data_IF_956849014665
#
_entry.id   IF_956849014665
#
_cell.length_a   1.000
_cell.length_b   1.000
_cell.length_c   1.000
_cell.angle_alpha   90.00
_cell.angle_beta   90.00
_cell.angle_gamma   90.00
#
_symmetry.space_group_name_H-M   'P 1'
#
loop_
_entity.id
_entity.type
_entity.pdbx_description
1 polymer ?
#
# COMPACT_ATOMS: atom_id res chain seq x y z
N UNK A 1 -10.99 -3.76 -2.57
CA UNK A 1 -10.84 -4.98 -2.62
C UNK A 1 -9.60 -5.57 -2.94
N UNK A 2 -9.79 -6.65 -2.55
CA UNK A 2 -8.00 -7.07 -2.98
C UNK A 2 -8.02 -7.76 -4.33
N UNK A 3 -6.73 -7.39 -5.15
CA UNK A 3 -6.67 -7.96 -6.07
C UNK A 3 -5.27 -8.47 -6.39
N UNK A 4 -4.68 -9.16 -6.90
CA UNK A 4 -2.91 -9.35 -7.43
C UNK A 4 -3.19 -8.92 -9.27
N UNK A 5 -2.43 -7.89 -8.94
CA UNK A 5 -1.60 -7.38 -10.25
C UNK A 5 -0.75 -7.80 -10.93
N UNK A 6 0.14 -8.07 -11.85
CA UNK A 6 1.34 -8.75 -12.25
C UNK A 6 2.21 -9.33 -11.05
N UNK A 7 1.70 -10.60 -10.03
CA UNK A 7 1.98 -10.59 -9.02
C UNK A 7 2.03 -10.30 -7.92
N UNK A 8 1.93 -8.37 -7.40
CA UNK A 8 1.78 -7.48 -6.86
C UNK A 8 0.54 -7.73 -6.11
N UNK A 9 0.20 -7.62 -5.02
CA UNK A 9 -0.98 -8.05 -4.20
C UNK A 9 -1.17 -6.21 -3.93
N UNK A 10 -2.07 -6.07 -4.33
CA UNK A 10 -3.10 -4.66 -4.17
C UNK A 10 -4.65 -4.71 -3.79
N UNK A 11 -4.91 -3.37 -3.05
CA UNK A 11 -5.92 -2.95 -2.53
C UNK A 11 -6.57 -1.94 -3.22
N UNK A 12 -7.61 -1.92 -3.88
CA UNK A 12 -8.46 -1.48 -4.78
C UNK A 12 -9.46 -0.55 -3.80
N UNK A 13 -9.53 1.06 -3.87
CA UNK A 13 -10.64 1.52 -3.79
C UNK A 13 -11.00 2.38 -4.86
N UNK A 14 -12.44 2.25 -5.11
CA UNK A 14 -12.90 2.80 -6.19
C UNK A 14 -14.16 4.28 -6.27
N UNK A 15 -14.10 5.30 -6.85
CA UNK A 15 -14.76 6.40 -6.30
C UNK A 15 -16.52 6.30 -6.86
N UNK A 16 -17.13 6.32 -6.22
CA UNK A 16 -18.88 7.01 -6.89
C UNK A 16 -18.81 6.85 -8.71
N UNK A 17 -19.30 6.40 -9.33
CA UNK A 17 -19.43 6.66 -10.93
C UNK A 17 -20.03 8.25 -11.30
N UNK A 18 -21.13 8.61 -10.08
CA UNK A 18 -21.24 9.82 -10.99
C UNK A 18 -20.23 11.35 -10.17
N UNK A 19 -19.11 10.55 -9.38
CA UNK A 19 -17.76 11.56 -8.54
C UNK A 19 -16.14 11.35 -9.58
N UNK A 20 -16.63 10.30 -10.91
CA UNK A 20 -15.38 9.52 -11.42
C UNK A 20 -14.55 10.48 -11.99
N UNK A 21 -13.19 10.82 -11.69
CA UNK A 21 -12.61 11.60 -12.59
C UNK A 21 -11.61 10.79 -14.32
N UNK A 22 -11.77 9.17 -14.05
CA UNK A 22 -11.24 8.73 -14.56
C UNK A 22 -10.07 8.49 -14.75
N UNK A 23 -9.58 9.10 -13.24
CA UNK A 23 -7.77 9.34 -12.73
C UNK A 23 -7.13 8.49 -11.65
N UNK A 24 -6.37 7.63 -11.96
CA UNK A 24 -5.52 6.23 -10.67
C UNK A 24 -4.20 6.88 -9.94
N UNK A 25 -4.78 7.06 -8.81
CA UNK A 25 -3.75 7.33 -7.96
C UNK A 25 -3.12 6.01 -7.55
N UNK A 26 -2.09 6.09 -7.11
CA UNK A 26 -1.00 5.02 -6.43
C UNK A 26 -0.57 5.64 -5.58
N UNK A 27 -1.00 5.01 -4.16
CA UNK A 27 -0.08 5.51 -2.67
C UNK A 27 0.72 4.31 -2.15
N UNK A 28 1.60 5.26 -1.96
CA UNK A 28 2.55 3.88 -1.60
C UNK A 28 2.73 3.94 -0.05
N UNK A 29 2.86 2.93 0.87
CA UNK A 29 2.65 3.01 2.38
C UNK A 29 3.92 3.46 3.03
N UNK A 30 3.99 3.79 3.81
CA UNK A 30 5.12 3.58 4.85
C UNK A 30 6.29 2.40 5.13
N UNK A 31 7.44 2.90 5.72
CA UNK A 31 8.52 1.63 6.07
C UNK A 31 7.76 0.80 6.75
N UNK A 32 7.52 -1.02 6.95
CA UNK A 32 6.82 -1.65 7.40
C UNK A 32 5.21 -1.84 7.55
N UNK A 33 4.82 -0.58 6.73
CA UNK A 33 3.39 -0.69 6.25
C UNK A 33 2.49 -1.33 5.01
N UNK A 34 2.00 -1.68 5.19
CA UNK A 34 1.14 -2.90 4.41
C UNK A 34 -0.38 -2.10 3.35
N UNK A 35 -0.15 -2.61 2.27
CA UNK A 35 -1.59 -2.17 1.52
C UNK A 35 -3.05 -1.72 2.41
N UNK A 36 -3.35 -2.16 3.15
CA UNK A 36 -4.74 -2.20 4.47
C UNK A 36 -4.40 -1.03 5.18
N UNK A 37 -2.97 -0.76 5.74
CA UNK A 37 -2.80 0.59 6.22
C UNK A 37 -3.27 2.01 6.00
N UNK A 38 -2.95 1.56 4.39
CA UNK A 38 -3.31 2.68 3.45
C UNK A 38 -4.84 2.74 3.30
N UNK A 39 -6.06 1.83 3.64
CA UNK A 39 -7.22 2.08 3.42
C UNK A 39 -7.99 3.53 3.85
N UNK A 40 -7.95 4.18 4.52
CA UNK A 40 -7.93 5.62 4.66
C UNK A 40 -7.83 6.47 4.08
N UNK A 41 -6.35 6.33 3.54
CA UNK A 41 -5.87 7.03 2.16
C UNK A 41 -6.56 6.97 0.99
N UNK A 42 -7.01 5.48 0.60
CA UNK A 42 -7.63 5.45 -0.29
C UNK A 42 -9.17 5.78 -0.32
N UNK A 43 -9.33 5.50 0.48
CA UNK A 43 -10.64 6.05 0.93
C UNK A 43 -10.97 7.78 0.62
N UNK A 44 -10.06 8.07 1.10
CA UNK A 44 -9.87 10.23 0.77
C UNK A 44 -9.73 10.10 -0.86
N UNK A 45 -8.99 9.44 -1.68
CA UNK A 45 -8.79 9.95 -2.47
C UNK A 45 -10.02 9.59 -3.41
N UNK A 46 -10.92 8.01 -3.18
CA UNK A 46 -11.76 7.91 -3.86
C UNK A 46 -13.02 8.73 -3.80
N UNK A 47 -13.21 9.52 -2.85
CA UNK A 47 -14.41 10.53 -1.88
C UNK A 47 -13.57 11.79 -3.37
N UNK A 48 -12.56 12.01 -3.59
CA UNK A 48 -12.24 12.73 -4.32
C UNK A 48 -12.18 12.73 -6.18
N UNK A 49 -12.93 11.43 -5.85
CA UNK A 49 -13.16 10.67 -7.60
C UNK A 49 -11.88 10.15 -8.50
N UNK A 50 -10.71 9.97 -7.73
CA UNK A 50 -9.89 9.14 -8.20
C UNK A 50 -10.06 7.63 -7.62
N UNK A 51 -9.75 6.67 -8.64
CA UNK A 51 -9.69 5.31 -8.16
C UNK A 51 -8.13 5.05 -7.89
N UNK A 52 -8.33 4.56 -6.46
CA UNK A 52 -7.13 4.52 -5.62
C UNK A 52 -6.76 3.40 -5.17
N UNK A 53 -5.39 3.16 -5.47
CA UNK A 53 -4.58 1.87 -4.76
C UNK A 53 -3.50 2.01 -4.22
N UNK A 54 -3.32 0.77 -3.32
CA UNK A 54 -2.38 0.97 -2.38
C UNK A 54 -1.70 -0.68 -3.08
N UNK A 55 -0.39 -0.86 -2.92
CA UNK A 55 0.32 -2.57 -3.12
C UNK A 55 1.19 -2.69 -1.21
N UNK A 56 1.24 -4.03 -1.40
CA UNK A 56 2.18 -4.44 -1.23
C UNK A 56 3.67 -4.11 -1.68
N UNK A 57 4.56 -3.46 -1.39
CA UNK A 57 6.25 -3.61 -1.28
C UNK A 57 6.79 -5.16 -1.39
N UNK A 58 7.71 -4.94 -1.62
CA UNK A 58 8.75 -6.60 -1.72
C UNK A 58 8.97 -5.94 0.01
N UNK A 59 9.01 -7.74 0.31
CA UNK A 59 9.46 -7.52 2.09
C UNK A 59 8.10 -7.19 2.55
N UNK A 60 6.99 -6.54 2.57
CA UNK A 60 5.80 -6.16 3.20
C UNK A 60 4.36 -6.88 2.88
N UNK A 61 3.68 -6.87 3.53
CA UNK A 61 2.07 -7.18 3.87
C UNK A 61 2.60 -8.82 3.40
N UNK A 62 1.32 -9.29 2.31
CA UNK A 62 1.45 -10.50 1.90
C UNK A 62 2.88 -10.59 1.19
N UNK A 63 3.48 -10.04 0.92
CA UNK A 63 4.91 -10.68 0.25
C UNK A 63 5.91 -10.37 1.34
N UNK A 64 6.31 -9.92 2.82
CA UNK A 64 6.56 -10.47 4.02
C UNK A 64 7.00 -11.90 4.11
N UNK A 65 8.25 -12.13 4.58
CA UNK A 65 8.70 -13.08 5.00
C UNK A 65 9.17 -13.00 6.89
N UNK A 66 8.77 -11.74 7.23
CA UNK A 66 9.02 -10.94 8.56
C UNK A 66 8.12 -10.18 9.24
N UNK A 67 7.80 -9.89 10.33
CA UNK A 67 6.76 -8.92 10.71
C UNK A 67 8.04 -7.48 10.51
N UNK A 68 6.54 -6.32 10.40
CA UNK A 68 7.51 -4.71 10.76
C UNK A 68 8.52 -4.52 11.42
N UNK A 69 8.39 -5.31 12.81
CA UNK A 69 9.52 -4.96 13.98
C UNK A 69 10.84 -5.75 13.44
N UNK A 70 10.54 -6.70 12.68
CA UNK A 70 11.84 -7.88 12.98
C UNK A 70 12.91 -6.83 11.71
N UNK A 71 11.57 -6.35 10.19
CA UNK A 71 12.60 -5.79 9.33
C UNK A 71 12.77 -4.56 9.56
N UNK A 72 12.32 -3.58 10.74
CA UNK A 72 12.98 -2.43 10.97
C UNK A 72 14.46 -3.03 11.66
N UNK A 73 14.07 -4.12 12.53
CA UNK A 73 15.24 -4.40 13.33
C UNK A 73 16.47 -4.55 12.37
N UNK A 74 16.31 -5.70 11.62
CA UNK A 74 17.27 -5.90 10.52
C UNK A 74 17.89 -4.49 9.50
N UNK A 75 17.19 -4.04 9.66
CA UNK A 75 17.48 -2.61 8.75
C UNK A 75 18.55 -1.60 9.50
N UNK A 76 17.92 -1.24 10.25
CA UNK A 76 18.59 -0.13 11.16
C UNK A 76 19.89 -1.04 12.25
N UNK A 77 19.72 -2.17 12.47
CA UNK A 77 21.09 -2.98 12.64
C UNK A 77 22.45 -3.10 11.68
N UNK A 78 22.08 -2.77 10.06
CA UNK A 78 22.92 -2.55 9.06
C UNK A 78 23.51 -1.17 9.09
N UNK A 79 22.44 -0.31 9.33
CA UNK A 79 23.08 1.00 9.83
C UNK A 79 23.97 1.01 10.72
N UNK A 80 24.06 0.47 11.88
CA UNK A 80 25.04 0.84 13.17
C UNK A 80 26.08 0.11 12.78
N UNK A 81 26.43 -0.22 12.26
CA UNK A 81 27.95 -0.85 11.66
C UNK A 81 28.42 0.08 10.34
N UNK A 82 28.12 1.62 10.53
CA UNK A 82 28.79 2.33 9.51
C UNK A 82 29.24 3.21 10.63
#
# INVERSE_FOLDING_TARGET
MHEVVDSIPVLLTRPDPAADRHRLAVWLPYFTGTKEAMAPTLERLASRGFTALSLDPWQHGERGTETGDELSGRVFAAFRRG
#
